data_IF_004951470562
#
_entry.id   IF_004951470562
#
_cell.length_a   1.000
_cell.length_b   1.000
_cell.length_c   1.000
_cell.angle_alpha   90.00
_cell.angle_beta   90.00
_cell.angle_gamma   90.00
#
_symmetry.space_group_name_H-M   'P 1'
#
loop_
_entity.id
_entity.type
_entity.pdbx_description
1 polymer ?
#
# COMPACT_ATOMS: atom_id res chain seq x y z
N UNK A 1 16.79 16.49 -0.24
CA UNK A 1 17.18 16.19 -1.19
C UNK A 1 17.42 17.28 -2.12
N UNK A 2 18.77 16.60 -2.97
CA UNK A 2 19.84 17.29 -3.78
C UNK A 2 19.06 17.07 -5.14
N UNK A 3 18.37 17.86 -6.00
CA UNK A 3 17.75 17.43 -6.99
C UNK A 3 19.13 18.26 -8.28
N UNK A 4 18.94 17.32 -9.06
CA UNK A 4 20.02 17.11 -10.99
C UNK A 4 20.06 18.67 -11.31
N UNK A 5 19.66 19.71 -10.88
CA UNK A 5 19.85 21.42 -11.06
C UNK A 5 21.11 21.45 -10.36
N UNK A 6 20.65 21.40 -8.91
CA UNK A 6 21.67 21.39 -7.99
C UNK A 6 20.70 22.15 -7.27
N UNK A 7 19.77 22.42 -7.01
CA UNK A 7 18.47 23.13 -5.92
C UNK A 7 18.35 21.86 -4.97
N UNK A 8 17.95 22.48 -3.48
CA UNK A 8 17.97 21.57 -2.36
C UNK A 8 16.47 21.42 -2.16
N UNK A 9 15.42 20.70 -2.39
CA UNK A 9 14.12 20.43 -1.94
C UNK A 9 14.40 19.35 -0.18
N UNK A 10 12.73 19.53 0.65
CA UNK A 10 12.84 19.07 1.36
C UNK A 10 12.62 17.49 0.78
N UNK A 11 12.89 16.74 1.94
CA UNK A 11 12.74 14.75 1.61
C UNK A 11 11.04 14.48 1.43
N UNK A 12 10.25 15.53 1.84
CA UNK A 12 9.21 15.43 1.89
C UNK A 12 8.39 15.53 0.51
N UNK A 13 9.48 16.52 -0.54
CA UNK A 13 8.94 16.41 -1.99
C UNK A 13 9.71 15.82 -2.69
N UNK A 14 9.89 14.57 -2.45
CA UNK A 14 10.59 13.44 -3.17
C UNK A 14 9.63 12.21 -3.66
N UNK A 15 9.43 12.48 -5.09
CA UNK A 15 8.43 11.45 -5.42
C UNK A 15 6.89 12.01 -4.54
N UNK A 16 6.59 13.23 -4.59
CA UNK A 16 5.60 13.39 -4.08
C UNK A 16 4.39 14.13 -5.15
N UNK A 17 4.55 13.78 -6.72
CA UNK A 17 4.05 13.96 -7.59
C UNK A 17 4.26 15.30 -8.07
N UNK A 18 4.91 16.36 -7.59
CA UNK A 18 5.07 17.38 -8.14
C UNK A 18 6.42 17.82 -8.19
N UNK A 19 6.51 18.76 -9.11
CA UNK A 19 8.26 19.19 -10.10
C UNK A 19 8.70 20.24 -8.83
N UNK A 20 8.92 19.85 -8.06
CA UNK A 20 9.68 20.68 -6.43
C UNK A 20 10.89 21.00 -6.85
N UNK A 21 11.44 19.98 -7.56
CA UNK A 21 12.84 20.72 -7.94
C UNK A 21 12.98 21.70 -9.13
N UNK A 22 12.15 21.89 -10.42
CA UNK A 22 11.59 22.65 -11.30
C UNK A 22 12.23 21.61 -12.34
N UNK A 23 13.54 20.91 -12.03
CA UNK A 23 13.20 20.01 -13.36
C UNK A 23 13.55 18.24 -13.10
N UNK A 24 12.07 18.02 -12.57
CA UNK A 24 11.39 16.99 -12.48
C UNK A 24 12.64 15.81 -11.46
N UNK A 25 13.66 16.15 -10.92
CA UNK A 25 14.78 15.06 -10.59
C UNK A 25 14.66 14.28 -9.36
N UNK A 26 13.63 14.98 -7.84
CA UNK A 26 12.64 14.93 -6.85
C UNK A 26 11.62 13.10 -7.46
N UNK A 27 11.07 13.67 -8.51
CA UNK A 27 10.36 12.36 -9.26
C UNK A 27 10.60 11.75 -9.95
N UNK A 28 11.67 11.61 -9.99
CA UNK A 28 12.95 10.57 -11.39
C UNK A 28 13.55 9.54 -10.02
N UNK A 29 13.47 8.56 -10.73
CA UNK A 29 14.20 6.67 -10.01
C UNK A 29 13.27 6.80 -8.40
N UNK A 30 11.69 7.05 -8.79
CA UNK A 30 11.56 6.62 -7.15
C UNK A 30 10.77 5.48 -7.84
N UNK A 31 10.45 4.15 -6.62
CA UNK A 31 10.12 2.65 -7.00
C UNK A 31 9.25 2.74 -7.61
N UNK A 32 9.08 1.95 -8.42
CA UNK A 32 7.72 1.97 -9.59
C UNK A 32 5.96 1.93 -8.28
N UNK A 33 5.93 2.91 -8.67
CA UNK A 33 4.86 3.66 -7.95
C UNK A 33 4.06 4.36 -8.66
N UNK A 34 3.28 3.95 -9.65
CA UNK A 34 2.66 4.77 -10.87
C UNK A 34 1.86 5.99 -10.43
N UNK A 35 1.57 5.96 -9.21
CA UNK A 35 0.85 6.73 -8.90
C UNK A 35 1.30 7.86 -7.68
N UNK A 36 0.74 9.13 -7.65
CA UNK A 36 1.10 9.86 -6.43
C UNK A 36 1.03 9.64 -4.81
N UNK A 37 1.44 10.58 -4.30
CA UNK A 37 1.54 10.45 -2.62
C UNK A 37 0.26 9.68 -2.36
N UNK A 38 -0.69 10.10 -2.45
CA UNK A 38 -1.84 9.77 -1.64
C UNK A 38 -2.88 9.03 -3.14
N UNK A 39 -2.42 8.23 -3.71
CA UNK A 39 -3.18 7.20 -5.03
C UNK A 39 -2.07 5.42 -4.31
N UNK A 40 -3.05 4.96 -5.18
CA UNK A 40 -2.63 3.29 -4.83
C UNK A 40 -2.73 2.62 -5.80
N UNK A 41 -1.80 2.03 -6.91
CA UNK A 41 -1.81 1.15 -7.99
C UNK A 41 -2.47 0.33 -8.04
N UNK A 42 -3.71 -0.20 -8.56
CA UNK A 42 -4.49 -1.53 -9.05
C UNK A 42 -3.12 -2.29 -9.63
N UNK A 43 -3.81 -3.64 -9.98
CA UNK A 43 -3.21 -4.66 -10.21
C UNK A 43 -3.10 -4.15 -11.80
N UNK A 44 -3.59 -3.50 -12.59
CA UNK A 44 -3.66 -2.93 -13.74
C UNK A 44 -2.77 -1.48 -14.16
N UNK A 45 -1.98 -1.30 -13.20
CA UNK A 45 -1.28 0.05 -13.19
C UNK A 45 -2.24 1.21 -13.60
N UNK A 46 -3.37 1.38 -12.98
CA UNK A 46 -4.36 2.08 -12.91
C UNK A 46 -3.74 2.83 -11.24
N UNK A 47 -4.18 4.18 -10.94
CA UNK A 47 -4.16 4.65 -9.76
C UNK A 47 -5.54 5.28 -9.14
N UNK A 48 -5.60 4.89 -7.70
CA UNK A 48 -6.62 4.92 -7.36
C UNK A 48 -6.15 5.96 -5.64
N UNK A 49 -7.14 6.90 -5.48
CA UNK A 49 -7.13 7.56 -4.26
C UNK A 49 -7.11 6.63 -2.84
N UNK A 50 -5.88 6.60 -2.36
CA UNK A 50 -5.83 6.02 -0.72
C UNK A 50 -7.55 5.86 -0.51
N UNK A 51 -8.01 6.79 -0.18
CA UNK A 51 -9.55 6.98 0.35
C UNK A 51 -10.53 5.51 -0.41
N UNK A 52 -10.37 5.00 -1.84
CA UNK A 52 -11.08 4.07 -2.14
C UNK A 52 -10.36 2.68 -1.98
N UNK A 53 -9.05 2.88 -1.05
CA UNK A 53 -8.97 1.32 -0.87
C UNK A 53 -9.38 1.03 0.39
N UNK A 54 -10.70 -0.19 0.10
CA UNK A 54 -10.91 -1.07 1.09
C UNK A 54 -12.47 -0.09 1.73
N UNK A 55 -13.18 0.61 0.62
CA UNK A 55 -14.06 1.69 0.56
C UNK A 55 -15.77 0.90 0.59
N UNK A 56 -15.50 -0.59 0.83
CA UNK A 56 -16.88 -0.96 0.00
C UNK A 56 -17.09 -0.96 -1.76
N UNK A 57 -16.93 0.25 -2.37
CA UNK A 57 -16.46 -0.01 -3.75
C UNK A 57 -15.65 -0.61 -4.29
N UNK A 58 -15.72 -0.78 -5.92
CA UNK A 58 -14.73 -1.39 -6.93
C UNK A 58 -14.25 -0.10 -7.69
N UNK A 59 -13.08 -0.20 -7.35
CA UNK A 59 -12.66 1.44 -8.17
C UNK A 59 -11.43 0.73 -8.93
N UNK A 60 -10.61 -0.33 -8.75
CA UNK A 60 -10.06 -0.94 -9.69
C UNK A 60 -11.06 -1.83 -10.31
N UNK A 61 -10.25 -1.61 -11.82
CA UNK A 61 -10.68 -2.63 -13.09
C UNK A 61 -10.58 -4.34 -12.48
N UNK A 62 -9.53 -4.91 -11.62
CA UNK A 62 -8.93 -5.99 -11.24
C UNK A 62 -9.78 -6.21 -10.16
N UNK A 63 -10.11 -5.33 -9.22
CA UNK A 63 -10.87 -5.48 -8.05
C UNK A 63 -9.73 -5.51 -6.91
N UNK A 64 -8.48 -5.31 -7.22
CA UNK A 64 -7.53 -5.52 -6.72
C UNK A 64 -7.35 -4.45 -4.67
N UNK A 65 -7.88 -3.00 -5.30
CA UNK A 65 -8.43 -2.27 -4.51
C UNK A 65 -9.01 -3.10 -2.62
N UNK A 66 -10.02 -3.64 -3.29
CA UNK A 66 -11.35 -4.30 -2.04
C UNK A 66 -10.26 -6.07 -1.74
N UNK A 67 -9.08 -6.10 -2.75
CA UNK A 67 -8.72 -7.58 -2.05
C UNK A 67 -8.16 -7.40 -0.77
N UNK A 68 -8.28 -8.65 -0.03
CA UNK A 68 -7.89 -8.81 1.69
C UNK A 68 -6.82 -8.75 1.60
N UNK A 69 -5.86 -9.23 0.49
CA UNK A 69 -4.46 -8.83 0.54
C UNK A 69 -3.78 -7.89 0.42
N UNK A 70 -4.32 -6.39 0.25
CA UNK A 70 -4.70 -5.19 -0.37
C UNK A 70 -4.90 -4.11 0.77
N UNK A 71 -5.93 -4.63 1.23
CA UNK A 71 -6.81 -4.30 2.99
C UNK A 71 -6.37 -4.16 3.76
N UNK A 72 -5.33 -5.19 3.95
CA UNK A 72 -4.51 -5.89 5.48
C UNK A 72 -6.03 -6.30 6.09
N UNK A 73 -6.85 -6.55 5.69
CA UNK A 73 -7.58 -7.81 6.12
C UNK A 73 -7.20 -8.76 5.66
N UNK A 74 -6.14 -9.55 6.25
CA UNK A 74 -5.57 -10.97 6.28
C UNK A 74 -6.96 -11.31 6.81
N UNK A 75 -7.28 -12.27 6.41
CA UNK A 75 -8.42 -13.45 7.17
C UNK A 75 -6.75 -13.96 7.76
N UNK A 76 -6.22 -13.84 8.32
CA UNK A 76 -5.24 -14.70 9.44
C UNK A 76 -6.15 -15.80 9.57
N UNK A 77 -5.06 -16.77 8.57
CA UNK A 77 -5.50 -18.29 8.67
C UNK A 77 -5.41 -18.31 10.04
N UNK A 78 -6.78 -18.66 10.51
CA UNK A 78 -7.30 -19.10 11.67
C UNK A 78 -6.00 -19.32 13.09
N UNK A 79 -5.57 -18.81 12.99
CA UNK A 79 -4.50 -18.71 14.22
C UNK A 79 -4.11 -20.30 14.72
N UNK A 80 -3.53 -21.03 14.66
CA UNK A 80 -3.00 -22.32 15.03
C UNK A 80 -2.35 -21.56 16.45
N UNK A 81 -3.49 -22.06 16.92
CA UNK A 81 -3.61 -21.59 18.52
C UNK A 81 -2.78 -20.77 19.28
N UNK A 82 -2.58 -19.54 19.89
CA UNK A 82 -1.98 -19.09 20.64
C UNK A 82 -0.77 -19.79 21.21
N UNK A 83 0.37 -19.49 21.68
CA UNK A 83 1.34 -20.38 22.53
C UNK A 83 0.79 -20.81 23.81
N UNK A 84 -0.32 -20.48 24.74
CA UNK A 84 -1.06 -20.64 25.51
C UNK A 84 -2.12 -21.55 25.63
N UNK A 85 -2.49 -22.18 24.18
CA UNK A 85 -3.95 -22.25 23.70
C UNK A 85 -3.29 -23.70 23.05
N UNK A 86 -4.21 -24.90 23.09
CA UNK A 86 -3.85 -26.08 22.61
C UNK A 86 -5.26 -26.47 21.29
N UNK A 87 -5.15 -26.73 19.97
CA UNK A 87 -5.78 -26.71 18.93
C UNK A 87 -6.54 -28.62 19.09
N UNK A 88 -7.47 -28.41 18.89
CA UNK A 88 -8.44 -29.57 19.46
C UNK A 88 -8.61 -30.05 17.62
N UNK A 89 -8.97 -31.63 17.34
CA UNK A 89 -9.38 -32.17 16.34
C UNK A 89 -10.19 -31.47 15.51
N UNK A 90 -11.15 -30.34 16.29
CA UNK A 90 -12.21 -30.02 15.77
C UNK A 90 -11.96 -28.49 14.94
N UNK A 91 -11.05 -28.16 15.62
CA UNK A 91 -10.02 -26.84 14.96
C UNK A 91 -10.34 -25.41 16.01
N UNK A 92 -11.01 -26.15 17.19
CA UNK A 92 -10.89 -24.83 18.24
C UNK A 92 -9.85 -25.01 19.15
N UNK A 93 -9.76 -23.84 19.94
CA UNK A 93 -8.47 -23.88 20.67
C UNK A 93 -9.15 -23.54 21.84
N UNK A 94 -8.17 -24.17 22.97
CA UNK A 94 -8.58 -24.28 24.71
C UNK A 94 -7.66 -23.85 24.71
N UNK A 95 -6.93 -23.07 26.45
CA UNK A 95 -6.13 -22.81 27.38
C UNK A 95 -6.11 -23.78 27.91
N UNK A 96 -4.39 -24.05 27.85
CA UNK A 96 -4.18 -25.20 28.54
C UNK A 96 -4.05 -25.06 29.90
#
# INVERSE_FOLDING_TARGET
FTCASGRCVSRNFVCNGEDDCGDGSDEQGCAPSSCGPSEVPCGNNTCIPRSWLCDDDVDCQDQSDESPERCGRNPTPPAKCSPSEMQCGSGECIHR
#
